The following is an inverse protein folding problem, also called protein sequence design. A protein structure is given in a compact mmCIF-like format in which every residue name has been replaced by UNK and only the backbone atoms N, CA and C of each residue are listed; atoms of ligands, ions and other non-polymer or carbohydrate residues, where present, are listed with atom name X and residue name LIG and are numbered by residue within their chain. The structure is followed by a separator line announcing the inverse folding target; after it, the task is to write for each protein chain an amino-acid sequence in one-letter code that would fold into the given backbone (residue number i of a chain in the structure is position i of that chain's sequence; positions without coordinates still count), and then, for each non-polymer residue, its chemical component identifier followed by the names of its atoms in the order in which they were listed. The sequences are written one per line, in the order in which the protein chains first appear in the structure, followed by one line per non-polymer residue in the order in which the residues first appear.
data_IF_126722278555
#
_entry.id   IF_126722278555
#
_cell.length_a   1.000
_cell.length_b   1.000
_cell.length_c   1.000
_cell.angle_alpha   90.00
_cell.angle_beta   90.00
_cell.angle_gamma   90.00
#
_symmetry.space_group_name_H-M   'P 1'
#
loop_
_entity.id
_entity.type
_entity.pdbx_description
1 polymer ?
#
# COMPACT_ATOMS: atom_id res chain seq x y z
N UNK A 1 18.11 0.19 9.43
CA UNK A 1 17.92 -0.52 8.28
C UNK A 1 17.96 -0.02 7.19
N UNK A 2 19.08 0.68 6.32
CA UNK A 2 18.66 1.33 5.41
C UNK A 2 17.84 0.96 3.97
N UNK A 3 16.82 1.99 3.87
CA UNK A 3 15.73 1.68 3.01
C UNK A 3 16.53 0.87 1.57
N UNK A 4 17.96 1.12 0.81
CA UNK A 4 18.58 0.32 0.51
C UNK A 4 18.20 -0.91 0.61
N UNK A 5 18.52 -1.52 1.68
CA UNK A 5 18.59 -3.09 2.14
C UNK A 5 16.97 -3.28 2.04
N UNK A 6 15.97 -2.75 1.97
CA UNK A 6 14.70 -3.50 2.08
C UNK A 6 14.39 -3.47 0.15
N UNK A 7 15.05 -2.52 -0.31
CA UNK A 7 14.65 -2.59 -1.98
C UNK A 7 15.35 -3.82 -2.33
N UNK A 8 17.01 -4.16 -1.72
CA UNK A 8 16.88 -4.96 -2.38
C UNK A 8 17.17 -6.68 -2.04
N UNK A 9 16.85 -6.54 -0.82
CA UNK A 9 15.59 -7.82 -0.76
C UNK A 9 14.41 -8.16 -1.60
N UNK A 10 13.81 -7.04 -2.03
CA UNK A 10 12.53 -7.16 -2.62
C UNK A 10 12.94 -7.76 -4.02
N UNK A 11 13.71 -6.93 -4.48
CA UNK A 11 14.81 -7.32 -5.79
C UNK A 11 15.14 -8.61 -6.22
N UNK A 12 15.55 -9.25 -4.84
CA UNK A 12 15.95 -10.58 -5.09
C UNK A 12 15.11 -11.56 -5.01
N UNK A 13 13.96 -11.16 -3.91
CA UNK A 13 12.94 -12.00 -4.02
C UNK A 13 12.28 -11.83 -5.25
N UNK A 14 11.90 -10.93 -6.45
CA UNK A 14 10.85 -10.69 -7.65
C UNK A 14 12.19 -11.53 -8.51
N UNK A 15 13.30 -11.28 -8.48
CA UNK A 15 14.27 -12.65 -9.05
C UNK A 15 14.33 -13.99 -9.04
N UNK A 16 13.42 -14.00 -8.14
CA UNK A 16 12.78 -15.85 -7.61
C UNK A 16 13.99 -16.43 -6.70
N UNK A 17 14.74 -15.47 -5.69
CA UNK A 17 16.02 -15.79 -4.92
C UNK A 17 14.99 -16.65 -3.57
N UNK A 18 15.99 -17.50 -3.38
CA UNK A 18 15.43 -18.35 -1.47
C UNK A 18 15.63 -17.23 -0.79
N UNK A 19 15.05 -17.74 0.44
CA UNK A 19 15.21 -16.41 1.19
C UNK A 19 17.12 -16.87 2.37
N UNK A 20 17.70 -18.46 2.18
CA UNK A 20 18.91 -18.46 2.72
C UNK A 20 19.82 -17.85 1.50
N UNK A 21 19.68 -17.69 0.25
CA UNK A 21 20.54 -17.35 -0.87
C UNK A 21 20.46 -15.79 -0.93
N UNK A 22 19.24 -14.89 -0.70
CA UNK A 22 18.86 -13.28 -0.58
C UNK A 22 20.33 -13.14 1.32
N UNK A 23 20.02 -14.06 1.91
CA UNK A 23 20.66 -13.88 3.39
C UNK A 23 22.19 -13.60 3.16
N UNK A 24 22.71 -15.04 2.21
CA UNK A 24 24.32 -15.18 2.06
C UNK A 24 24.53 -13.36 0.72
N UNK A 25 24.11 -13.37 0.13
CA UNK A 25 23.99 -12.11 -0.76
C UNK A 25 24.29 -10.90 -0.13
N UNK A 26 23.24 -10.35 0.63
CA UNK A 26 23.27 -9.36 2.22
C UNK A 26 24.17 -9.86 3.40
N UNK A 27 24.94 -10.34 3.17
CA UNK A 27 25.14 -10.88 4.49
C UNK A 27 25.04 -10.55 5.43
N UNK A 28 23.43 -11.00 5.57
CA UNK A 28 22.43 -11.17 7.07
C UNK A 28 21.78 -12.72 7.39
N UNK A 29 21.20 -12.08 8.50
CA UNK A 29 20.37 -14.07 8.33
C UNK A 29 19.38 -14.27 7.87
N UNK A 30 19.14 -15.02 7.25
CA UNK A 30 17.53 -15.90 6.97
C UNK A 30 16.71 -14.93 7.55
N UNK A 31 16.80 -14.92 8.98
CA UNK A 31 15.87 -14.55 9.92
C UNK A 31 15.13 -12.68 9.60
N UNK A 32 16.46 -12.19 9.68
CA UNK A 32 16.26 -10.45 9.05
C UNK A 32 15.51 -10.53 7.71
N UNK A 33 15.95 -10.92 6.81
CA UNK A 33 15.38 -11.39 5.25
C UNK A 33 13.53 -11.70 5.69
N UNK A 34 13.42 -13.06 6.29
CA UNK A 34 12.28 -12.57 6.84
C UNK A 34 10.83 -11.58 7.29
N UNK A 35 12.05 -10.87 8.53
CA UNK A 35 11.57 -9.84 9.55
C UNK A 35 11.55 -8.84 8.46
N UNK A 36 12.65 -8.04 7.30
CA UNK A 36 11.63 -7.18 6.29
C UNK A 36 10.72 -7.26 5.28
N UNK A 37 11.03 -8.86 4.52
CA UNK A 37 9.61 -8.92 3.94
C UNK A 37 8.19 -8.67 4.47
N UNK A 38 8.14 -9.41 5.65
CA UNK A 38 7.15 -9.24 6.36
C UNK A 38 6.64 -7.43 6.59
N UNK A 39 7.95 -6.76 6.63
CA UNK A 39 7.87 -5.56 7.11
C UNK A 39 7.18 -4.84 5.89
N UNK A 40 7.77 -5.20 4.70
CA UNK A 40 6.89 -4.47 3.55
C UNK A 40 5.75 -4.41 3.06
N UNK A 41 5.44 -6.06 2.87
CA UNK A 41 4.23 -6.61 2.96
C UNK A 41 2.93 -5.76 3.91
N UNK A 42 3.40 -5.28 5.40
CA UNK A 42 2.84 -4.63 6.02
C UNK A 42 2.74 -3.06 5.76
N UNK A 43 3.99 -2.69 5.15
CA UNK A 43 3.93 -1.48 4.67
C UNK A 43 2.72 -1.01 3.29
N UNK A 44 3.23 -1.60 2.51
CA UNK A 44 1.87 -2.00 1.43
C UNK A 44 0.57 -2.51 1.58
N UNK A 45 0.00 -2.93 2.92
CA UNK A 45 -1.09 -3.08 3.09
C UNK A 45 -1.85 -1.64 4.25
N UNK A 46 -0.33 -0.88 4.50
CA UNK A 46 -0.82 0.79 4.90
C UNK A 46 -0.99 1.81 3.63
N UNK A 47 -0.97 1.10 2.30
CA UNK A 47 -0.87 2.03 1.31
C UNK A 47 -2.36 1.57 0.81
N UNK A 48 -3.02 2.99 0.33
CA UNK A 48 -4.05 3.10 -0.46
C UNK A 48 -4.42 3.97 -1.38
N UNK A 49 -5.46 4.12 -2.02
CA UNK A 49 -5.53 5.42 -3.42
C UNK A 49 -6.95 6.17 -2.58
N UNK A 50 -7.04 7.03 -3.03
CA UNK A 50 -7.83 8.27 -2.89
C UNK A 50 -9.00 7.81 -3.51
N UNK A 51 -10.28 7.35 -3.68
CA UNK A 51 -11.66 7.19 -3.93
C UNK A 51 -12.14 7.54 -5.55
N UNK A 52 -11.50 8.91 -4.94
CA UNK A 52 -11.83 10.25 -5.74
C UNK A 52 -11.39 10.27 -7.03
N UNK A 53 -9.99 10.94 -6.13
CA UNK A 53 -8.88 11.25 -7.35
C UNK A 53 -7.78 10.76 -7.72
N UNK A 54 -7.69 9.34 -7.14
CA UNK A 54 -6.66 7.97 -7.16
C UNK A 54 -5.41 8.43 -6.29
N UNK A 55 -5.05 9.14 -6.22
CA UNK A 55 -3.60 9.90 -5.46
C UNK A 55 -3.08 8.63 -4.30
N UNK A 56 -2.08 8.22 -4.82
CA UNK A 56 -2.07 7.20 -3.61
C UNK A 56 -1.42 7.86 -2.16
N UNK A 57 -1.44 7.02 -0.90
CA UNK A 57 -1.61 7.52 0.56
C UNK A 57 -0.72 6.54 1.33
N UNK A 58 -0.56 7.12 2.16
CA UNK A 58 0.13 6.08 3.78
C UNK A 58 -1.02 5.93 4.57
N UNK A 59 -1.87 5.14 4.92
CA UNK A 59 -2.36 4.79 6.06
C UNK A 59 -1.27 4.87 7.51
N UNK A 60 -2.16 5.45 8.61
CA UNK A 60 -1.15 5.21 9.61
C UNK A 60 -1.72 3.76 10.47
N UNK A 61 -0.46 3.40 10.74
CA UNK A 61 -0.66 1.87 11.38
C UNK A 61 -1.32 2.00 12.50
N UNK A 62 -2.47 1.28 12.93
CA UNK A 62 -2.94 0.53 14.12
C UNK A 62 -4.49 1.76 13.70
N UNK A 63 -4.47 2.12 12.92
CA UNK A 63 -5.59 3.50 12.27
C UNK A 63 -6.59 2.66 11.38
N UNK A 64 -8.24 3.14 10.91
CA UNK A 64 -8.75 2.82 9.98
C UNK A 64 -8.30 2.74 8.41
N UNK A 65 -8.36 2.54 7.62
CA UNK A 65 -7.56 2.72 6.44
C UNK A 65 -8.30 4.52 5.79
N UNK A 66 -6.98 4.67 5.39
CA UNK A 66 -7.95 6.44 5.02
C UNK A 66 -8.25 5.61 3.35
N UNK A 67 -9.15 6.18 2.78
CA UNK A 67 -10.08 5.63 1.81
C UNK A 67 -9.56 7.56 0.98
N UNK A 68 -9.65 8.23 1.73
CA UNK A 68 -10.02 9.92 1.01
C UNK A 68 -8.86 10.79 1.11
N UNK A 69 -8.10 11.56 0.19
CA UNK A 69 -6.54 12.48 0.64
C UNK A 69 -7.13 13.81 1.63
N UNK A 70 -8.38 14.09 1.37
CA UNK A 70 -8.78 14.98 2.17
C UNK A 70 -10.66 15.19 2.24
N UNK A 71 -10.68 16.08 2.70
CA UNK A 71 -12.49 16.43 3.23
C UNK A 71 -12.56 16.81 1.99
N UNK A 72 -12.38 17.85 1.05
CA UNK A 72 -12.39 18.30 -0.44
C UNK A 72 -13.07 16.59 -1.29
N UNK A 73 -12.15 15.51 -0.86
CA UNK A 73 -12.44 14.49 -1.70
C UNK A 73 -13.58 13.90 -1.48
N UNK A 74 -13.54 13.91 -0.11
CA UNK A 74 -14.80 13.20 0.54
C UNK A 74 -15.65 13.96 0.15
N UNK A 75 -16.46 14.89 0.36
CA UNK A 75 -17.21 15.76 -0.46
C UNK A 75 -17.62 15.42 -1.76
N UNK A 76 -16.83 15.94 -2.68
CA UNK A 76 -16.69 15.49 -4.22
C UNK A 76 -17.30 14.13 -4.26
N UNK A 77 -16.71 13.13 -3.98
CA UNK A 77 -17.55 11.55 -4.00
C UNK A 77 -18.63 11.61 -3.71
N UNK A 78 -18.88 12.01 -2.64
CA UNK A 78 -20.36 11.87 -1.86
C UNK A 78 -21.58 12.85 -2.95
N UNK A 79 -20.76 13.94 -3.49
CA UNK A 79 -21.65 14.82 -4.39
C UNK A 79 -22.22 14.05 -5.88
N UNK A 80 -21.30 14.09 -6.18
CA UNK A 80 -21.13 13.01 -7.21
C UNK A 80 -22.11 11.61 -7.30
N UNK A 81 -21.42 11.21 -6.63
CA UNK A 81 -22.52 9.92 -5.64
C UNK A 81 -24.01 10.16 -6.11
N UNK A 82 -24.54 10.81 -5.33
CA UNK A 82 -25.65 11.60 -4.94
C UNK A 82 -26.23 12.57 -6.13
N UNK A 83 -25.63 12.61 -7.32
CA UNK A 83 -26.08 13.49 -8.84
C UNK A 83 -26.27 12.13 -9.65
N UNK A 84 -25.67 11.34 -9.62
CA UNK A 84 -25.75 9.48 -10.54
C UNK A 84 -27.47 9.41 -10.11
N UNK A 85 -27.98 9.33 -8.70
CA UNK A 85 -29.27 8.80 -8.02
C UNK A 85 -30.83 9.55 -8.76
N UNK A 86 -30.48 10.53 -9.79
CA UNK A 86 -31.47 11.23 -9.97
C UNK A 86 -32.15 10.99 -11.50
N UNK A 87 -31.72 9.59 -12.11
CA UNK A 87 -32.77 9.61 -13.21
C UNK A 87 -33.50 7.80 -13.13
N UNK A 88 -34.24 7.80 -12.40
CA UNK A 88 -35.34 6.97 -12.66
C UNK A 88 -37.20 7.90 -12.35
N UNK A 89 -36.93 8.49 -13.61
CA UNK A 89 -38.48 9.36 -13.68
C UNK A 89 -39.58 8.70 -13.63
N UNK A 90 -40.14 8.34 -13.41
CA UNK A 90 -41.63 7.32 -13.65
C UNK A 90 -41.77 8.15 -14.37
N UNK A 91 -42.66 7.40 -15.52
CA UNK A 91 -43.50 8.03 -16.30
C UNK A 91 -44.54 6.64 -16.89
#
# INVERSE_FOLDING_TARGET
MSDDVKNRINELKEKGYGYKRIAKELSMTASAVRYTLAKISEEDLLLGTCKYCGITMKSVKGKKKKVFCSDHCRYQFWNQNRKEKKHHETI
#
